data_IF_875562889374
#
_entry.id   IF_875562889374
#
_cell.length_a   1.000
_cell.length_b   1.000
_cell.length_c   1.000
_cell.angle_alpha   90.00
_cell.angle_beta   90.00
_cell.angle_gamma   90.00
#
_symmetry.space_group_name_H-M   'P 1'
#
loop_
_entity.id
_entity.type
_entity.pdbx_description
1 polymer ?
#
# COMPACT_ATOMS: atom_id res chain seq x y z
N UNK A 1 -6.17 -20.76 -1.56
CA UNK A 1 -5.28 -20.01 -1.44
C UNK A 1 -5.83 -19.31 -0.97
N UNK A 2 -5.64 -18.59 -0.83
CA UNK A 2 -5.77 -17.63 0.08
C UNK A 2 -6.10 -16.96 -1.25
N UNK A 3 -6.46 -15.80 -0.88
CA UNK A 3 -6.51 -14.80 -1.46
C UNK A 3 -6.19 -14.15 -1.19
N UNK A 4 -6.00 -13.45 -1.25
CA UNK A 4 -5.52 -12.16 -1.40
C UNK A 4 -5.96 -11.80 -0.71
N UNK A 5 -6.21 -10.60 -0.37
CA UNK A 5 -7.04 -9.63 -0.22
C UNK A 5 -7.58 -8.91 -1.15
N UNK A 6 -8.25 -9.13 -1.71
CA UNK A 6 -9.02 -9.10 -2.68
C UNK A 6 -9.23 -7.80 -2.83
N UNK A 7 -9.39 -6.66 -2.26
CA UNK A 7 -10.45 -5.48 -2.26
C UNK A 7 -9.18 -4.67 -1.85
N UNK A 8 -8.35 -4.87 -1.28
CA UNK A 8 -6.86 -3.80 -1.14
C UNK A 8 -6.57 -3.67 -2.46
N UNK A 9 -5.70 -5.51 -2.99
CA UNK A 9 -5.49 -5.83 -4.30
C UNK A 9 -5.84 -4.92 -5.35
N UNK A 10 -7.39 -5.04 -5.50
CA UNK A 10 -8.02 -4.37 -6.54
C UNK A 10 -8.07 -3.03 -6.49
N UNK A 11 -8.16 -2.86 -5.13
CA UNK A 11 -8.28 -0.88 -5.29
C UNK A 11 -6.66 -0.51 -5.37
N UNK A 12 -5.26 -0.96 -5.25
CA UNK A 12 -4.01 -0.93 -5.37
C UNK A 12 -4.34 -0.95 -7.53
N UNK A 13 -4.58 -1.45 -7.89
CA UNK A 13 -4.57 -1.69 -9.59
C UNK A 13 -5.43 -0.65 -10.04
N UNK A 14 -6.34 0.25 -9.60
CA UNK A 14 -7.65 0.71 -10.01
C UNK A 14 -7.27 1.90 -9.81
N UNK A 15 -5.91 1.87 -9.03
CA UNK A 15 -5.92 3.43 -8.38
C UNK A 15 -4.23 4.08 -8.84
N UNK A 16 -3.46 3.75 -9.98
CA UNK A 16 -2.25 3.59 -10.09
C UNK A 16 -2.13 5.00 -9.57
N UNK A 17 -2.97 5.90 -10.19
CA UNK A 17 -2.29 7.53 -10.11
C UNK A 17 -2.41 8.02 -9.08
N UNK A 18 -2.94 7.40 -7.73
CA UNK A 18 -2.52 7.99 -6.21
C UNK A 18 -1.24 7.28 -6.03
N UNK A 19 -1.35 6.11 -6.28
CA UNK A 19 0.13 5.49 -6.06
C UNK A 19 1.17 5.80 -6.07
N UNK A 20 1.32 6.06 -7.30
CA UNK A 20 2.54 6.82 -8.33
C UNK A 20 2.70 8.29 -6.80
N UNK A 21 1.84 8.64 -6.62
CA UNK A 21 2.58 10.10 -5.77
C UNK A 21 3.45 9.45 -4.15
N UNK A 22 3.19 8.46 -4.22
CA UNK A 22 4.27 7.71 -3.05
C UNK A 22 5.30 6.94 -3.54
N UNK A 23 6.00 7.42 -5.04
CA UNK A 23 7.11 6.74 -4.90
C UNK A 23 8.32 7.16 -4.36
N UNK A 24 9.12 5.71 -4.09
CA UNK A 24 10.23 5.93 -3.47
C UNK A 24 9.85 5.63 -1.28
N UNK A 25 8.13 5.52 -1.54
CA UNK A 25 8.02 5.06 -0.21
C UNK A 25 7.47 3.35 -0.41
N UNK A 26 7.39 3.12 0.59
CA UNK A 26 6.02 1.90 1.30
C UNK A 26 5.32 2.35 1.54
N UNK A 27 3.94 1.80 1.04
CA UNK A 27 2.80 2.50 2.02
C UNK A 27 1.94 1.21 2.18
N UNK A 28 0.82 1.39 2.82
CA UNK A 28 0.30 0.61 3.45
C UNK A 28 -1.90 1.30 3.39
N UNK A 29 -2.09 -0.46 2.53
CA UNK A 29 -3.70 0.14 2.28
C UNK A 29 -4.71 -0.60 2.99
N UNK A 30 -5.59 0.06 3.38
CA UNK A 30 -6.59 -0.79 3.45
C UNK A 30 -8.03 -0.63 3.61
N UNK A 31 -8.95 -1.66 3.41
CA UNK A 31 -9.60 -1.32 2.51
C UNK A 31 -9.86 -0.90 0.31
N UNK A 32 -10.39 0.27 0.61
CA UNK A 32 -10.05 1.28 -0.74
C UNK A 32 -8.99 2.45 -0.15
N UNK A 33 -8.18 2.36 0.55
CA UNK A 33 -7.33 3.34 0.79
C UNK A 33 -6.31 3.55 1.46
N UNK A 34 -5.34 4.20 0.97
CA UNK A 34 -3.84 4.44 1.72
C UNK A 34 -3.71 5.04 2.87
N UNK A 35 -3.76 4.28 3.90
CA UNK A 35 -3.40 4.83 5.10
C UNK A 35 -2.41 5.00 5.82
N UNK A 36 -1.09 4.82 5.13
CA UNK A 36 0.20 5.16 5.68
C UNK A 36 1.38 4.97 4.97
N UNK A 37 1.83 5.82 4.99
CA UNK A 37 2.96 5.80 3.98
C UNK A 37 4.85 6.12 4.87
N UNK A 38 5.55 5.46 4.33
CA UNK A 38 7.08 6.09 5.29
C UNK A 38 8.09 5.47 4.27
N UNK A 39 8.76 5.40 4.52
CA UNK A 39 10.41 5.16 3.90
C UNK A 39 10.52 3.74 4.49
N UNK A 40 10.02 3.12 5.12
CA UNK A 40 10.81 1.67 5.41
C UNK A 40 9.20 0.79 5.89
N UNK A 41 9.70 -0.31 5.65
CA UNK A 41 8.21 -1.03 5.71
C UNK A 41 7.49 -1.54 7.24
N UNK A 42 8.45 -0.87 8.20
CA UNK A 42 7.82 -1.15 9.63
C UNK A 42 7.52 -0.26 10.07
N UNK A 43 7.95 0.96 9.53
CA UNK A 43 7.54 2.00 10.05
C UNK A 43 5.63 2.00 9.56
N UNK A 44 5.88 1.38 8.03
CA UNK A 44 4.83 1.77 7.32
C UNK A 44 3.48 0.70 8.35
N UNK A 45 4.48 -0.57 8.38
CA UNK A 45 3.13 -1.18 9.17
C UNK A 45 3.08 -0.79 10.46
N UNK A 46 3.47 -0.30 11.18
CA UNK A 46 3.23 0.33 12.83
C UNK A 46 2.39 1.28 12.24
N UNK A 47 2.50 2.39 11.53
CA UNK A 47 1.27 2.92 11.10
C UNK A 47 0.16 3.01 11.14
N UNK A 48 0.08 1.80 10.01
CA UNK A 48 -1.08 1.57 9.51
C UNK A 48 -1.92 0.59 10.76
N UNK A 49 -0.83 -0.39 11.50
CA UNK A 49 -1.69 -1.02 12.66
C UNK A 49 -2.05 -0.24 13.94
N UNK A 50 -1.53 1.27 14.42
CA UNK A 50 -1.80 1.81 15.05
C UNK A 50 -3.40 2.67 14.71
N UNK A 51 -3.39 2.65 13.58
CA UNK A 51 -4.80 3.46 12.78
C UNK A 51 -6.11 2.42 13.00
N UNK A 52 -5.25 1.14 12.68
CA UNK A 52 -6.29 -0.23 12.29
C UNK A 52 -5.77 -1.22 13.23
N UNK A 53 -6.14 -1.60 14.23
CA UNK A 53 -5.65 -2.37 14.85
C UNK A 53 -6.17 -3.56 14.60
N UNK A 54 -7.38 -4.06 13.67
CA UNK A 54 -8.12 -5.54 13.55
C UNK A 54 -7.58 -5.39 12.23
N UNK A 55 -6.68 -4.68 11.55
CA UNK A 55 -6.91 -4.83 10.31
C UNK A 55 -5.09 -5.32 10.11
N UNK A 56 -5.57 -5.79 8.56
CA UNK A 56 -4.42 -6.46 7.89
C UNK A 56 -4.03 -5.69 6.87
N UNK A 57 -3.25 -4.77 6.87
CA UNK A 57 -3.26 -3.72 5.94
C UNK A 57 -2.07 -4.75 4.66
N UNK A 58 -2.10 -4.07 3.49
CA UNK A 58 -1.43 -4.72 2.67
C UNK A 58 -0.44 -3.66 2.69
N UNK A 59 1.12 -4.19 2.52
CA UNK A 59 1.82 -3.15 2.46
C UNK A 59 2.52 -3.09 1.06
N UNK A 60 3.54 -1.89 0.27
CA UNK A 60 3.62 -2.25 -1.14
C UNK A 60 4.85 -0.79 -1.08
N UNK A 61 5.81 -1.89 -1.77
CA UNK A 61 6.58 -0.64 -2.18
C UNK A 61 6.52 0.28 -3.44
N UNK A 62 6.49 1.69 -3.17
CA UNK A 62 6.24 2.37 -4.96
C UNK A 62 7.66 2.81 -5.21
N UNK A 63 7.30 2.26 -6.06
CA UNK A 63 9.47 2.27 -6.63
C UNK A 63 9.54 3.42 -7.22
N UNK A 64 10.60 4.47 -6.91
CA UNK A 64 10.62 5.48 -7.46
C UNK A 64 10.52 5.23 -9.02
N UNK A 65 11.22 4.59 -9.69
CA UNK A 65 11.78 4.63 -11.37
C UNK A 65 10.28 4.08 -11.72
N UNK A 66 11.00 3.96 -13.58
CA UNK A 66 10.04 3.95 -13.62
C UNK A 66 9.57 2.94 -14.12
N UNK A 67 10.25 2.46 -14.06
CA UNK A 67 9.57 1.23 -14.34
C UNK A 67 8.14 0.76 -14.76
N UNK A 68 7.38 1.39 -14.98
CA UNK A 68 6.42 0.90 -15.33
C UNK A 68 6.76 0.82 -16.87
N UNK A 69 6.77 0.63 -17.13
CA UNK A 69 7.03 0.72 -18.03
C UNK A 69 5.73 -0.27 -19.07
N UNK A 70 5.78 -0.65 -18.97
CA UNK A 70 5.15 -1.04 -19.67
C UNK A 70 5.12 -0.86 -20.20
#
# INVERSE_FOLDING_TARGET
>A
MYRLTAEEYLWFLNNQKEVVKYRGNHIAIVGNEIVAHAKSAKEVYDKAKRKYPDKSPLLHYVHKGELFVL
#
